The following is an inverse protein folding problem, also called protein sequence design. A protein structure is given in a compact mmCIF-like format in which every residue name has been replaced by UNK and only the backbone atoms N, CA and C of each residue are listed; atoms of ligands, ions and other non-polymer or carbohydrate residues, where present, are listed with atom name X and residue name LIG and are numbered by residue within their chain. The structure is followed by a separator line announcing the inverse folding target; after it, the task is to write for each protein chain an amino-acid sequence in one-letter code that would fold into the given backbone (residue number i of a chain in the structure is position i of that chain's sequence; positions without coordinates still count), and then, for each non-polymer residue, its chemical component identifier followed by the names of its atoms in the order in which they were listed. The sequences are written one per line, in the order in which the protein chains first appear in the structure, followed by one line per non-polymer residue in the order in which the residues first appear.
data_IF_483411346883
#
_entry.id   IF_483411346883
#
_cell.length_a   1.000
_cell.length_b   1.000
_cell.length_c   1.000
_cell.angle_alpha   90.00
_cell.angle_beta   90.00
_cell.angle_gamma   90.00
#
_symmetry.space_group_name_H-M   'P 1'
#
loop_
_entity.id
_entity.type
_entity.pdbx_description
1 polymer ?
#
# COMPACT_ATOMS: atom_id res chain seq x y z
N UNK A 1 -6.55 -11.41 -35.92
CA UNK A 1 -6.58 -10.76 -35.01
C UNK A 1 -6.19 -11.91 -34.51
N UNK A 2 -5.02 -11.89 -33.12
CA UNK A 2 -5.03 -12.77 -32.45
C UNK A 2 -6.33 -11.71 -31.16
N UNK A 3 -6.84 -12.78 -30.36
CA UNK A 3 -7.59 -12.83 -29.31
C UNK A 3 -7.38 -11.90 -28.15
N UNK A 4 -8.15 -11.15 -27.82
CA UNK A 4 -7.79 -10.67 -26.13
C UNK A 4 -7.00 -11.76 -25.63
N UNK A 5 -7.65 -12.93 -25.23
CA UNK A 5 -6.95 -14.19 -24.13
C UNK A 5 -5.60 -14.44 -24.96
N UNK A 6 -5.23 -14.40 -26.41
CA UNK A 6 -4.32 -14.57 -26.38
C UNK A 6 -2.95 -13.21 -26.22
N UNK A 7 -3.28 -12.46 -26.69
CA UNK A 7 -2.70 -11.20 -25.59
C UNK A 7 -2.58 -11.06 -24.35
N UNK A 8 -3.62 -10.97 -23.62
CA UNK A 8 -3.58 -11.12 -22.36
C UNK A 8 -2.25 -12.48 -21.43
N UNK A 9 -2.12 -13.54 -22.40
CA UNK A 9 -1.77 -14.96 -22.08
C UNK A 9 -0.24 -14.64 -22.25
N UNK A 10 0.11 -13.84 -23.55
CA UNK A 10 1.44 -13.77 -24.43
C UNK A 10 2.25 -12.28 -23.16
N UNK A 11 1.42 -11.45 -22.42
CA UNK A 11 1.87 -10.68 -21.67
C UNK A 11 2.09 -11.38 -19.83
N UNK A 12 1.14 -12.02 -19.64
CA UNK A 12 0.99 -12.64 -18.82
C UNK A 12 2.45 -13.86 -18.23
N UNK A 13 2.03 -14.46 -19.19
CA UNK A 13 3.24 -15.96 -19.70
C UNK A 13 4.76 -15.28 -18.97
N UNK A 14 4.99 -13.33 -19.22
CA UNK A 14 6.49 -13.17 -19.52
C UNK A 14 6.67 -12.52 -17.95
N UNK A 15 5.74 -12.64 -17.42
CA UNK A 15 5.47 -11.22 -15.95
C UNK A 15 6.37 -12.20 -15.14
N UNK A 16 7.33 -11.79 -14.52
CA UNK A 16 8.53 -12.61 -14.04
C UNK A 16 7.25 -11.92 -12.21
N UNK A 17 7.87 -12.83 -11.58
CA UNK A 17 7.42 -13.10 -9.89
C UNK A 17 8.59 -11.54 -9.36
N UNK A 18 7.80 -10.65 -8.63
CA UNK A 18 8.27 -9.41 -7.97
C UNK A 18 8.37 -8.62 -8.71
N UNK A 19 8.56 -8.77 -10.28
CA UNK A 19 8.55 -7.49 -11.03
C UNK A 19 7.44 -6.07 -11.18
N UNK A 20 7.58 -5.23 -11.26
CA UNK A 20 6.90 -4.11 -11.34
C UNK A 20 5.33 -4.03 -12.28
N UNK A 21 4.61 -4.48 -11.64
CA UNK A 21 3.28 -4.59 -12.63
C UNK A 21 2.91 -3.39 -13.80
N UNK A 22 3.65 -4.03 -15.13
CA UNK A 22 3.04 -3.18 -16.29
C UNK A 22 1.50 -2.97 -16.75
N UNK A 23 1.22 -2.05 -16.84
CA UNK A 23 -0.13 -1.75 -17.45
C UNK A 23 -0.77 -2.43 -18.72
N UNK A 24 -0.89 -3.11 -19.25
CA UNK A 24 -1.04 -4.39 -20.17
C UNK A 24 -2.15 -3.36 -20.86
N UNK A 25 -1.78 -2.77 -21.97
CA UNK A 25 -2.40 -2.31 -22.88
C UNK A 25 -3.08 -2.86 -24.13
N UNK A 26 -3.81 -3.83 -24.05
CA UNK A 26 -4.31 -4.93 -25.38
C UNK A 26 -5.75 -3.69 -26.44
N UNK A 27 -5.14 -4.10 -27.51
CA UNK A 27 -5.68 -3.68 -28.74
C UNK A 27 -6.97 -4.71 -28.58
N UNK A 28 -8.03 -3.92 -29.08
CA UNK A 28 -9.33 -4.41 -29.32
C UNK A 28 -9.21 -4.05 -31.01
N UNK A 29 -10.50 -4.50 -30.95
CA UNK A 29 -11.08 -4.05 -32.48
C UNK A 29 -11.21 -2.76 -32.78
N UNK A 30 -12.30 -1.95 -31.95
CA UNK A 30 -12.50 -0.40 -32.23
C UNK A 30 -11.60 0.61 -31.19
N UNK A 31 -10.62 -0.04 -30.40
CA UNK A 31 -10.68 0.76 -29.66
C UNK A 31 -9.20 -0.13 -28.38
N UNK A 32 -8.59 0.61 -27.11
CA UNK A 32 -7.81 -0.39 -26.45
C UNK A 32 -8.65 -0.24 -24.92
N UNK A 33 -8.37 -1.65 -24.27
CA UNK A 33 -8.54 -1.41 -23.24
C UNK A 33 -7.52 -2.14 -22.03
N UNK A 34 -7.04 -0.95 -21.01
CA UNK A 34 -5.73 -0.80 -20.39
C UNK A 34 -6.30 -1.90 -19.35
N UNK A 35 -5.17 -2.44 -19.22
CA UNK A 35 -5.78 -3.79 -17.79
C UNK A 35 -4.26 -3.51 -16.74
N UNK A 36 -4.96 -3.13 -15.39
CA UNK A 36 -4.12 -3.03 -14.22
C UNK A 36 -4.54 -4.32 -13.70
N UNK A 37 -2.97 -5.65 -13.67
CA UNK A 37 -3.07 -6.64 -12.93
C UNK A 37 -2.70 -6.30 -11.05
N UNK A 38 -3.66 -6.72 -10.52
CA UNK A 38 -3.07 -6.79 -9.36
C UNK A 38 -3.08 -8.18 -8.62
N UNK A 39 -2.02 -8.79 -8.04
CA UNK A 39 -2.01 -10.40 -7.35
C UNK A 39 -2.05 -10.51 -5.91
N UNK A 40 -2.40 -11.40 -5.71
CA UNK A 40 -2.11 -11.84 -4.38
C UNK A 40 -3.73 -11.26 -3.45
N UNK A 41 -4.61 -10.99 -4.05
CA UNK A 41 -5.99 -10.62 -4.05
C UNK A 41 -7.15 -11.73 -3.05
N UNK A 42 -7.25 -11.39 -2.12
CA UNK A 42 -7.64 -12.55 -0.74
C UNK A 42 -9.02 -12.69 -1.12
N UNK A 43 -9.75 -11.47 -1.56
CA UNK A 43 -11.15 -11.46 -1.78
C UNK A 43 -12.22 -10.60 -3.13
N UNK A 44 -13.00 -10.89 -3.29
CA UNK A 44 -13.90 -9.80 -4.26
C UNK A 44 -14.43 -8.52 -3.61
N UNK A 45 -14.02 -7.94 -2.34
CA UNK A 45 -14.24 -6.82 -1.96
C UNK A 45 -12.82 -6.04 -1.89
N UNK A 46 -11.47 -6.66 -1.59
CA UNK A 46 -10.20 -6.49 -2.05
C UNK A 46 -10.41 -5.70 -3.44
N UNK A 47 -10.22 -6.74 -4.56
CA UNK A 47 -10.29 -6.81 -5.68
C UNK A 47 -11.31 -5.09 -6.18
N UNK A 48 -12.20 -5.05 -5.66
CA UNK A 48 -13.65 -3.71 -5.72
C UNK A 48 -12.79 -2.59 -5.41
N UNK A 49 -11.83 -2.69 -4.06
CA UNK A 49 -11.62 -1.56 -3.36
C UNK A 49 -10.06 -1.44 -4.18
N UNK A 50 -9.15 -2.02 -4.93
CA UNK A 50 -7.66 -1.88 -5.89
C UNK A 50 -8.54 -1.68 -6.98
N UNK A 51 -9.65 -1.53 -7.80
CA UNK A 51 -10.16 -1.22 -8.47
C UNK A 51 -10.46 0.47 -8.38
N UNK A 52 -11.43 0.57 -7.74
CA UNK A 52 -12.11 1.81 -7.49
C UNK A 52 -10.49 2.85 -6.80
N UNK A 53 -9.35 2.36 -6.22
CA UNK A 53 -8.41 2.83 -5.54
C UNK A 53 -7.45 3.52 -6.41
N UNK A 54 -7.99 2.63 -7.72
CA UNK A 54 -6.56 3.06 -8.67
C UNK A 54 -6.97 3.58 -9.86
N UNK A 55 -8.45 4.14 -9.63
CA UNK A 55 -9.13 5.05 -10.73
C UNK A 55 -10.14 3.93 -11.75
N UNK A 56 -10.05 2.59 -11.38
CA UNK A 56 -10.74 1.78 -12.67
C UNK A 56 -12.31 2.00 -12.19
N UNK A 57 -12.92 1.36 -13.70
CA UNK A 57 -14.18 1.10 -13.08
C UNK A 57 -14.60 0.21 -13.39
N UNK A 58 -14.23 -0.98 -14.22
CA UNK A 58 -14.30 -2.63 -14.43
C UNK A 58 -13.78 -3.20 -14.30
N UNK A 59 -13.97 -4.63 -13.70
CA UNK A 59 -13.15 -5.75 -13.24
C UNK A 59 -13.04 -6.86 -13.83
N UNK A 60 -12.16 -7.69 -13.02
CA UNK A 60 -12.44 -9.46 -13.76
C UNK A 60 -11.73 -9.93 -12.22
N UNK A 61 -12.39 -10.43 -11.24
CA UNK A 61 -11.57 -11.18 -10.05
C UNK A 61 -11.81 -12.74 -10.52
N UNK A 62 -10.15 -13.50 -10.19
CA UNK A 62 -9.81 -14.73 -10.40
C UNK A 62 -9.91 -15.13 -9.28
N UNK A 63 -10.89 -15.92 -8.33
CA UNK A 63 -10.32 -16.30 -6.95
C UNK A 63 -9.51 -17.59 -6.60
N UNK A 64 -8.88 -18.20 -7.82
CA UNK A 64 -8.72 -19.79 -7.87
C UNK A 64 -6.99 -19.28 -7.82
N UNK A 65 -6.60 -18.31 -8.41
CA UNK A 65 -5.17 -17.22 -8.46
C UNK A 65 -5.10 -16.37 -7.71
N UNK A 66 -5.95 -16.18 -7.08
CA UNK A 66 -5.88 -14.76 -6.60
C UNK A 66 -5.39 -13.49 -7.09
N UNK A 67 -6.16 -13.28 -8.11
CA UNK A 67 -5.76 -12.15 -9.05
C UNK A 67 -6.98 -11.25 -9.26
N UNK A 68 -6.93 -10.34 -9.70
CA UNK A 68 -8.16 -8.97 -9.77
C UNK A 68 -7.11 -7.99 -10.97
N UNK A 69 -8.11 -8.51 -12.11
CA UNK A 69 -7.51 -7.05 -13.32
C UNK A 69 -9.09 -5.74 -13.24
N UNK A 70 -7.69 -4.89 -13.14
CA UNK A 70 -9.06 -3.49 -13.27
C UNK A 70 -8.64 -3.98 -14.75
N UNK A 71 -9.97 -2.89 -15.51
CA UNK A 71 -10.10 -2.36 -17.11
C UNK A 71 -10.67 -1.10 -17.01
N UNK A 72 -9.70 -0.56 -17.67
CA UNK A 72 -10.13 0.54 -17.83
C UNK A 72 -10.29 1.02 -19.79
N UNK A 73 -11.93 1.14 -19.95
CA UNK A 73 -12.39 1.54 -21.30
C UNK A 73 -12.44 3.00 -21.39
N UNK A 74 -11.51 3.29 -22.21
CA UNK A 74 -11.85 5.00 -22.40
C UNK A 74 -12.80 5.69 -23.66
N UNK A 75 -12.91 6.71 -23.53
CA UNK A 75 -14.36 6.88 -24.02
C UNK A 75 -15.16 8.01 -23.35
N UNK A 76 -16.43 8.59 -23.79
CA UNK A 76 -17.43 9.48 -22.87
C UNK A 76 -18.70 9.05 -23.54
N UNK A 77 -19.13 7.84 -24.15
CA UNK A 77 -20.50 7.47 -24.57
C UNK A 77 -21.00 7.58 -23.26
N UNK A 78 -22.23 7.40 -23.79
CA UNK A 78 -23.23 7.01 -22.36
C UNK A 78 -23.80 5.45 -22.07
N UNK A 79 -23.12 5.29 -21.31
CA UNK A 79 -23.62 3.46 -20.98
C UNK A 79 -24.41 3.49 -19.77
N UNK A 80 -25.49 2.39 -19.87
CA UNK A 80 -26.47 2.28 -18.89
C UNK A 80 -26.10 1.15 -18.15
N UNK A 81 -25.40 1.07 -17.34
CA UNK A 81 -25.37 0.04 -16.21
C UNK A 81 -25.85 -0.15 -15.30
N UNK A 82 -26.32 -1.69 -14.88
CA UNK A 82 -27.08 -2.05 -14.45
C UNK A 82 -26.26 -2.49 -13.17
N UNK A 83 -27.50 -2.39 -11.69
CA UNK A 83 -26.49 -2.53 -10.18
C UNK A 83 -27.68 -3.94 -9.37
N UNK A 84 -26.35 -4.34 -8.69
CA UNK A 84 -26.84 -5.26 -8.20
C UNK A 84 -26.54 -6.88 -8.20
N UNK A 85 -26.11 -7.96 -7.15
CA UNK A 85 -25.80 -8.81 -7.43
C UNK A 85 -26.38 -9.70 -8.24
N UNK A 86 -25.92 -10.67 -9.25
CA UNK A 86 -27.16 -11.61 -9.78
C UNK A 86 -27.67 -10.91 -10.95
N UNK A 87 -27.92 -9.60 -11.10
CA UNK A 87 -28.52 -8.66 -12.14
C UNK A 87 -30.09 -9.13 -12.27
N UNK A 88 -30.98 -9.27 -11.28
CA UNK A 88 -31.69 -9.19 -11.15
C UNK A 88 -32.67 -8.60 -12.65
N UNK A 89 -33.92 -8.63 -12.40
CA UNK A 89 -35.03 -7.94 -13.76
C UNK A 89 -34.95 -6.97 -13.28
N UNK A 90 -35.58 -6.76 -11.69
CA UNK A 90 -35.65 -5.14 -11.11
C UNK A 90 -34.60 -3.83 -10.68
N UNK A 91 -32.71 -4.74 -11.22
CA UNK A 91 -31.72 -3.98 -10.90
C UNK A 91 -31.81 -2.39 -11.06
N UNK A 92 -31.50 -2.26 -10.33
CA UNK A 92 -31.28 -0.22 -11.03
C UNK A 92 -30.41 -0.11 -11.75
N UNK A 93 -29.93 1.21 -12.16
CA UNK A 93 -29.38 1.55 -13.38
C UNK A 93 -28.44 2.76 -13.19
N UNK A 94 -27.38 2.92 -13.62
CA UNK A 94 -26.09 4.02 -13.77
C UNK A 94 -25.94 4.52 -14.85
N UNK A 95 -26.10 5.34 -14.96
CA UNK A 95 -25.57 6.73 -16.34
C UNK A 95 -24.06 6.55 -16.04
N UNK A 96 -23.19 6.27 -16.90
CA UNK A 96 -21.78 6.33 -16.94
C UNK A 96 -21.03 6.89 -18.37
N UNK A 97 -19.74 7.41 -18.27
CA UNK A 97 -19.55 8.51 -19.30
C UNK A 97 -17.89 7.02 -20.13
N UNK A 98 -18.54 6.17 -20.52
CA UNK A 98 -17.61 4.86 -20.77
C UNK A 98 -17.93 4.57 -22.17
N UNK A 99 -16.96 3.95 -23.12
CA UNK A 99 -17.51 3.36 -24.38
C UNK A 99 -16.77 1.72 -23.70
N UNK A 100 -18.07 0.97 -24.19
CA UNK A 100 -17.95 -0.21 -23.42
C UNK A 100 -17.27 -0.82 -25.10
N UNK A 101 -15.79 -1.48 -25.04
CA UNK A 101 -15.34 -1.98 -26.39
C UNK A 101 -16.74 -3.14 -27.16
N UNK A 102 -16.28 -3.49 -28.66
CA UNK A 102 -17.09 -4.45 -28.87
C UNK A 102 -17.16 -5.54 -28.70
N UNK A 103 -16.03 -5.98 -28.27
CA UNK A 103 -15.70 -7.72 -28.09
C UNK A 103 -16.75 -7.90 -26.99
N UNK A 104 -17.51 -7.27 -26.50
CA UNK A 104 -18.15 -7.48 -24.88
C UNK A 104 -19.85 -6.93 -25.34
N UNK A 105 -20.27 -6.97 -26.99
CA UNK A 105 -21.59 -6.97 -27.65
C UNK A 105 -21.93 -7.95 -27.49
N UNK A 106 -23.44 -8.49 -26.40
CA UNK A 106 -24.17 -9.18 -26.95
C UNK A 106 -25.51 -9.33 -27.98
N UNK A 107 -25.63 -7.95 -28.43
CA UNK A 107 -26.61 -7.27 -29.25
C UNK A 107 -26.42 -6.54 -29.73
N UNK A 108 -25.82 -6.46 -31.57
CA UNK A 108 -25.27 -5.23 -32.02
C UNK A 108 -26.61 -3.80 -31.82
N UNK A 109 -28.03 -4.30 -32.20
CA UNK A 109 -28.80 -3.58 -32.59
C UNK A 109 -29.84 -4.24 -31.97
N UNK A 110 -31.08 -3.94 -31.30
CA UNK A 110 -32.15 -4.52 -30.25
C UNK A 110 -33.05 -2.77 -30.43
N UNK A 111 -34.37 -3.37 -30.95
CA UNK A 111 -35.29 -2.04 -30.80
C UNK A 111 -35.38 -1.10 -29.26
N UNK A 112 -35.12 0.46 -29.32
CA UNK A 112 -35.49 1.13 -27.94
C UNK A 112 -35.17 3.03 -28.42
N UNK A 113 -36.39 3.33 -28.28
CA UNK A 113 -36.46 4.55 -28.05
C UNK A 113 -35.63 5.67 -27.66
N UNK A 114 -35.27 5.10 -26.01
CA UNK A 114 -34.61 6.36 -25.32
C UNK A 114 -34.12 5.22 -24.60
N UNK A 115 -33.75 5.64 -23.13
CA UNK A 115 -32.91 4.98 -21.86
C UNK A 115 -33.22 3.79 -21.42
N UNK A 116 -34.80 4.14 -21.22
CA UNK A 116 -35.59 3.16 -20.32
C UNK A 116 -36.04 1.88 -21.17
N UNK A 117 -36.35 2.06 -22.85
CA UNK A 117 -36.58 1.07 -23.71
C UNK A 117 -35.16 0.43 -23.65
N UNK A 118 -33.84 0.91 -23.94
CA UNK A 118 -32.84 0.39 -23.62
C UNK A 118 -32.51 -0.58 -22.52
N UNK A 119 -32.57 -0.22 -21.64
CA UNK A 119 -32.44 -0.71 -20.10
C UNK A 119 -33.53 -1.95 -20.00
N UNK A 120 -34.88 -1.73 -20.49
CA UNK A 120 -35.89 -2.92 -20.33
C UNK A 120 -35.01 -4.15 -21.70
N UNK A 121 -35.18 -3.70 -22.66
CA UNK A 121 -34.49 -4.59 -23.52
C UNK A 121 -33.30 -5.42 -23.19
N UNK A 122 -32.42 -4.88 -22.42
CA UNK A 122 -31.49 -5.77 -21.61
C UNK A 122 -31.71 -6.37 -20.52
N UNK A 123 -32.70 -6.10 -19.57
CA UNK A 123 -33.27 -6.76 -18.47
C UNK A 123 -33.84 -8.16 -19.10
N UNK A 124 -34.41 -7.96 -20.20
CA UNK A 124 -35.24 -8.84 -21.04
C UNK A 124 -34.78 -9.98 -21.68
N UNK A 125 -33.33 -9.73 -22.01
CA UNK A 125 -32.69 -10.55 -23.15
C UNK A 125 -32.34 -11.84 -22.79
N UNK A 126 -32.52 -12.67 -23.47
CA UNK A 126 -32.58 -14.11 -23.45
C UNK A 126 -31.45 -14.79 -24.07
N UNK A 127 -30.54 -13.98 -23.84
CA UNK A 127 -28.83 -14.15 -24.43
C UNK A 127 -28.75 -15.45 -23.58
N UNK A 128 -27.33 -16.11 -23.63
CA UNK A 128 -27.01 -17.28 -22.45
C UNK A 128 -26.15 -16.63 -21.69
N UNK A 129 -25.66 -15.43 -22.15
CA UNK A 129 -24.65 -14.41 -21.27
C UNK A 129 -25.89 -12.93 -20.64
N UNK A 130 -24.89 -13.11 -19.47
CA UNK A 130 -26.21 -11.75 -18.80
C UNK A 130 -25.60 -10.73 -19.19
N UNK A 131 -26.65 -9.93 -19.68
CA UNK A 131 -27.10 -8.56 -20.36
C UNK A 131 -26.56 -7.21 -18.70
N UNK A 132 -24.96 -7.01 -18.95
CA UNK A 132 -24.90 -5.92 -18.12
C UNK A 132 -25.16 -4.34 -18.80
N UNK A 133 -25.16 -4.06 -19.31
CA UNK A 133 -25.34 -2.61 -19.54
C UNK A 133 -25.51 -2.38 -21.09
N UNK A 134 -26.25 -0.94 -21.76
CA UNK A 134 -26.87 -0.66 -22.84
C UNK A 134 -26.12 0.40 -23.20
N UNK A 135 -26.08 0.62 -24.30
CA UNK A 135 -25.76 2.08 -24.93
C UNK A 135 -27.04 1.91 -25.87
N UNK A 136 -26.87 3.88 -26.26
CA UNK A 136 -28.39 3.98 -27.38
C UNK A 136 -27.25 4.14 -28.57
N UNK A 137 -27.19 3.47 -29.62
CA UNK A 137 -26.40 3.53 -30.67
C UNK A 137 -27.20 4.27 -31.94
N UNK A 138 -28.58 4.53 -31.86
CA UNK A 138 -29.28 5.70 -32.95
C UNK A 138 -30.46 6.36 -31.59
N UNK A 139 -31.60 7.16 -32.48
CA UNK A 139 -32.41 7.44 -32.02
C UNK A 139 -33.60 5.85 -31.65
N UNK A 140 -33.43 5.28 -32.28
CA UNK A 140 -34.16 4.12 -32.51
C UNK A 140 -33.44 2.49 -31.99
N UNK A 141 -32.45 2.50 -31.84
CA UNK A 141 -32.00 1.59 -31.60
C UNK A 141 -31.02 1.43 -30.32
N UNK A 142 -30.69 0.27 -29.90
CA UNK A 142 -29.70 0.08 -28.62
C UNK A 142 -28.51 -1.15 -29.17
N UNK A 143 -27.49 -1.13 -28.12
CA UNK A 143 -26.35 -2.02 -27.85
C UNK A 143 -26.52 -2.57 -26.71
N UNK A 144 -26.33 -3.74 -26.73
CA UNK A 144 -26.44 -4.89 -25.66
C UNK A 144 -25.06 -5.43 -25.43
N UNK A 145 -24.60 -5.02 -23.97
CA UNK A 145 -23.14 -5.76 -23.58
C UNK A 145 -23.32 -6.48 -22.53
N UNK A 146 -22.31 -7.12 -21.98
CA UNK A 146 -22.18 -8.67 -21.13
C UNK A 146 -21.19 -9.07 -20.81
N UNK A 147 -20.32 -9.60 -20.08
CA UNK A 147 -18.95 -10.04 -19.85
C UNK A 147 -19.46 -11.67 -20.42
N UNK A 148 -17.81 -11.50 -21.32
CA UNK A 148 -17.52 -12.77 -22.02
C UNK A 148 -17.76 -14.10 -20.88
N UNK A 149 -18.13 -15.36 -21.54
CA UNK A 149 -18.17 -16.73 -21.29
C UNK A 149 -16.88 -17.11 -20.14
N UNK A 150 -17.13 -17.23 -18.71
CA UNK A 150 -16.44 -17.43 -17.60
C UNK A 150 -15.66 -19.16 -18.17
N UNK A 151 -13.98 -18.38 -17.66
CA UNK A 151 -14.01 -20.47 -18.27
C UNK A 151 -13.56 -21.09 -16.74
N UNK A 152 -13.66 -20.51 -15.75
CA UNK A 152 -14.28 -21.10 -14.27
C UNK A 152 -15.44 -20.30 -13.87
N UNK A 153 -16.34 -21.19 -13.04
CA UNK A 153 -17.89 -20.84 -12.10
C UNK A 153 -16.99 -19.79 -10.98
N UNK A 154 -15.78 -19.53 -10.55
CA UNK A 154 -15.51 -19.03 -10.09
C UNK A 154 -14.16 -17.38 -10.13
N UNK A 155 -14.56 -17.41 -11.35
CA UNK A 155 -14.04 -16.00 -12.25
C UNK A 155 -15.52 -15.16 -12.12
N UNK A 156 -15.33 -14.00 -11.38
CA UNK A 156 -16.10 -12.83 -11.05
C UNK A 156 -16.23 -11.75 -11.69
N UNK A 157 -16.70 -11.27 -12.86
CA UNK A 157 -16.83 -9.69 -13.77
C UNK A 157 -17.74 -9.07 -13.40
N UNK A 158 -17.17 -7.63 -12.99
CA UNK A 158 -18.30 -6.52 -11.97
C UNK A 158 -17.45 -4.93 -12.85
N UNK A 159 -18.25 -4.35 -11.50
CA UNK A 159 -18.20 -2.68 -12.29
C UNK A 159 -18.50 -2.00 -11.07
N UNK A 160 -17.77 -0.83 -10.74
CA UNK A 160 -18.16 -0.14 -9.57
C UNK A 160 -18.67 0.73 -10.11
N UNK A 161 -19.63 1.81 -9.21
CA UNK A 161 -20.61 2.81 -9.67
C UNK A 161 -20.63 4.20 -8.96
N UNK A 162 -19.32 3.81 -7.64
CA UNK A 162 -18.71 4.80 -6.89
C UNK A 162 -17.55 4.68 -6.92
N UNK A 163 -16.36 5.52 -6.75
CA UNK A 163 -15.12 5.56 -6.40
C UNK A 163 -14.85 4.87 -5.20
N UNK A 164 -14.11 4.37 -4.77
CA UNK A 164 -13.89 3.58 -3.45
C UNK A 164 -13.31 5.14 -2.19
N UNK A 165 -14.01 5.75 -1.52
CA UNK A 165 -14.21 6.52 -0.62
C UNK A 165 -13.93 5.71 1.16
N UNK A 166 -12.84 5.93 1.65
CA UNK A 166 -12.60 5.98 2.71
C UNK A 166 -12.81 7.42 3.82
N UNK A 167 -13.93 7.11 4.09
CA UNK A 167 -14.33 8.75 4.73
C UNK A 167 -13.77 8.22 6.68
N UNK A 168 -12.64 9.18 6.98
CA UNK A 168 -12.41 9.22 8.32
C UNK A 168 -13.46 10.02 9.25
N UNK A 169 -14.03 9.51 10.22
CA UNK A 169 -14.79 10.02 11.47
C UNK A 169 -14.08 10.25 12.68
N UNK A 170 -12.94 11.62 12.74
CA UNK A 170 -12.44 11.54 14.05
C UNK A 170 -12.97 13.00 14.67
N UNK A 171 -14.09 12.24 15.81
CA UNK A 171 -14.15 13.25 17.33
C UNK A 171 -13.43 12.38 18.54
N UNK A 172 -12.51 12.27 18.12
CA UNK A 172 -11.76 11.47 19.01
C UNK A 172 -10.78 12.14 19.64
N UNK A 173 -10.50 11.91 20.87
CA UNK A 173 -9.24 12.50 22.16
C UNK A 173 -7.72 12.31 21.13
N UNK A 174 -7.28 13.55 22.06
CA UNK A 174 -5.48 13.80 21.78
C UNK A 174 -4.94 12.81 22.37
N UNK A 175 -4.18 12.13 21.59
CA UNK A 175 -3.35 11.21 22.26
C UNK A 175 -1.99 12.09 23.51
N UNK A 176 -2.28 11.58 25.02
CA UNK A 176 -1.38 12.13 26.10
C UNK A 176 -0.65 11.41 27.03
N UNK A 177 0.08 11.76 27.60
CA UNK A 177 0.56 10.73 28.83
C UNK A 177 1.05 9.40 28.69
N UNK A 178 1.68 9.15 27.85
CA UNK A 178 2.33 7.64 27.52
C UNK A 178 2.93 7.00 28.88
N UNK A 179 2.87 5.87 28.87
CA UNK A 179 3.62 5.63 29.75
C UNK A 179 4.30 4.42 29.50
N UNK A 180 4.69 4.10 27.98
CA UNK A 180 5.33 3.49 27.32
C UNK A 180 5.55 3.97 25.87
N UNK A 181 6.73 3.66 25.44
CA UNK A 181 7.32 3.93 24.12
C UNK A 181 7.37 2.69 23.32
N UNK A 182 7.39 2.74 22.43
CA UNK A 182 8.11 1.23 21.44
C UNK A 182 8.10 2.33 19.77
N UNK A 183 9.36 1.89 19.89
CA UNK A 183 10.36 2.61 18.93
C UNK A 183 10.20 1.42 17.79
N UNK A 184 10.58 1.58 16.44
CA UNK A 184 10.16 0.81 15.25
C UNK A 184 11.16 1.68 14.30
N UNK A 185 12.55 1.04 13.66
CA UNK A 185 13.08 1.97 13.19
C UNK A 185 13.50 0.75 11.89
N UNK A 186 13.56 1.62 10.66
CA UNK A 186 12.88 0.83 9.34
C UNK A 186 13.96 1.98 8.37
N UNK A 187 14.39 0.83 7.35
CA UNK A 187 15.02 1.52 6.28
C UNK A 187 14.45 2.45 5.38
N UNK A 188 13.19 2.01 5.41
CA UNK A 188 12.19 2.29 4.59
C UNK A 188 11.13 2.26 4.89
N UNK A 189 9.94 3.35 4.35
CA UNK A 189 8.60 3.95 5.00
C UNK A 189 7.05 2.34 5.07
N UNK A 190 7.61 1.47 4.09
CA UNK A 190 6.77 0.72 4.24
C UNK A 190 7.55 -0.98 4.98
N UNK A 191 8.59 -1.28 4.94
CA UNK A 191 9.33 -2.11 5.81
C UNK A 191 8.66 -2.73 6.95
N UNK A 192 8.38 -1.84 8.05
CA UNK A 192 7.26 -2.22 9.48
C UNK A 192 6.02 -2.74 8.76
N UNK A 193 5.42 -2.19 7.78
CA UNK A 193 3.91 -2.75 7.68
C UNK A 193 4.45 -3.99 7.30
N UNK A 194 5.15 -4.43 6.46
CA UNK A 194 5.67 -6.00 5.37
C UNK A 194 6.07 -6.73 6.95
N UNK A 195 6.64 -6.58 7.79
CA UNK A 195 7.43 -7.28 8.85
C UNK A 195 7.74 -7.10 10.12
N UNK A 196 6.45 -6.49 10.74
CA UNK A 196 6.41 -5.69 11.77
C UNK A 196 5.13 -5.82 12.63
N UNK A 197 4.16 -5.64 11.82
CA UNK A 197 2.62 -5.08 11.59
C UNK A 197 2.11 -6.06 12.96
N UNK A 198 1.82 -6.98 13.13
CA UNK A 198 1.48 -7.71 14.44
C UNK A 198 2.12 -7.19 15.60
N UNK A 199 3.28 -6.32 15.67
CA UNK A 199 4.06 -5.68 17.19
C UNK A 199 3.69 -4.55 17.09
N UNK A 200 3.88 -3.64 15.98
CA UNK A 200 2.87 -2.41 16.16
C UNK A 200 1.54 -2.15 16.39
N UNK A 201 0.65 -3.35 15.74
CA UNK A 201 -1.12 -3.41 15.72
C UNK A 201 -1.10 -3.52 17.19
N UNK A 202 -0.27 -4.05 18.10
CA UNK A 202 -0.78 -4.52 19.71
C UNK A 202 -0.59 -2.60 20.44
N UNK A 203 0.76 -2.19 19.69
CA UNK A 203 1.36 -0.81 20.37
C UNK A 203 0.38 0.39 20.28
N UNK A 204 0.03 0.26 18.83
CA UNK A 204 -1.24 1.24 18.32
C UNK A 204 -2.16 1.14 19.37
N UNK A 205 -2.99 -0.50 19.83
CA UNK A 205 -4.27 -0.43 20.10
C UNK A 205 -3.79 -0.35 21.65
N UNK A 206 -2.73 -0.06 22.46
CA UNK A 206 -2.62 0.07 23.92
C UNK A 206 -2.56 1.56 24.11
N UNK A 207 -3.54 1.99 25.46
CA UNK A 207 -3.89 3.38 25.62
C UNK A 207 -2.30 4.15 26.02
N UNK A 208 -1.39 3.22 26.61
CA UNK A 208 -0.75 3.64 27.10
C UNK A 208 0.91 3.82 26.28
N UNK A 209 0.52 3.37 24.99
CA UNK A 209 1.76 3.22 24.46
C UNK A 209 1.84 4.48 23.10
N UNK A 210 3.03 5.18 23.02
CA UNK A 210 3.61 6.05 21.97
C UNK A 210 4.18 4.88 20.82
N UNK A 211 3.86 4.66 19.80
CA UNK A 211 4.52 4.73 18.48
C UNK A 211 5.26 4.98 18.20
N UNK A 212 6.44 5.16 17.36
CA UNK A 212 7.36 5.83 16.66
C UNK A 212 8.19 5.23 15.75
N UNK A 213 7.45 5.35 14.64
CA UNK A 213 8.50 5.19 13.53
C UNK A 213 9.56 5.71 12.92
N UNK A 214 10.53 5.65 12.88
CA UNK A 214 11.92 6.40 12.06
C UNK A 214 12.74 5.65 11.40
N UNK A 215 12.69 6.21 10.05
CA UNK A 215 12.99 5.89 8.55
C UNK A 215 13.80 6.37 8.52
N UNK A 216 15.38 5.50 8.28
CA UNK A 216 16.52 5.84 7.71
C UNK A 216 16.97 6.48 6.84
N UNK A 217 16.31 6.10 5.47
CA UNK A 217 16.66 5.97 3.92
C UNK A 217 14.88 7.60 3.87
N UNK A 218 15.28 7.76 2.43
CA UNK A 218 14.26 8.84 2.08
C UNK A 218 13.62 7.47 1.07
N UNK A 219 13.91 6.51 1.05
CA UNK A 219 13.01 5.47 0.26
C UNK A 219 12.54 5.72 -1.31
N UNK A 220 14.07 6.46 -1.83
CA UNK A 220 13.78 7.14 -3.32
C UNK A 220 13.57 6.67 -4.29
N UNK A 221 14.35 5.18 -4.58
CA UNK A 221 14.08 4.28 -5.26
C UNK A 221 15.21 5.17 -6.75
N UNK A 222 16.05 5.86 -6.37
CA UNK A 222 16.66 6.55 -7.35
C UNK A 222 15.74 8.03 -8.13
N UNK A 223 14.77 8.11 -7.29
CA UNK A 223 14.47 9.12 -7.88
C UNK A 223 14.96 10.54 -7.60
N UNK A 224 16.00 11.55 -7.92
CA UNK A 224 16.34 12.66 -8.21
C UNK A 224 14.88 13.70 -7.95
N UNK A 225 13.75 13.41 -8.47
CA UNK A 225 13.03 14.57 -8.76
C UNK A 225 12.17 14.45 -7.67
N UNK A 226 12.46 13.88 -5.98
CA UNK A 226 11.72 13.38 -4.83
C UNK A 226 10.17 13.14 -4.90
N UNK A 227 9.36 12.67 -5.96
CA UNK A 227 8.35 12.38 -6.58
C UNK A 227 8.08 11.17 -5.81
N UNK A 228 8.87 9.83 -5.79
CA UNK A 228 9.24 8.68 -4.81
C UNK A 228 9.45 8.97 -3.98
N UNK A 229 9.59 9.61 -2.87
CA UNK A 229 10.10 10.09 -1.49
C UNK A 229 8.52 10.58 -1.11
N UNK A 230 8.27 11.31 -1.82
CA UNK A 230 7.11 12.02 -0.85
C UNK A 230 5.47 11.15 -1.21
N UNK A 231 5.90 10.19 -2.19
CA UNK A 231 4.40 9.50 -2.35
C UNK A 231 4.77 8.19 -1.23
N UNK A 232 5.76 7.70 -0.94
CA UNK A 232 6.21 6.56 0.03
C UNK A 232 5.78 7.29 1.65
N UNK A 233 6.10 8.69 1.34
CA UNK A 233 5.55 9.13 2.85
C UNK A 233 4.47 9.63 3.08
N UNK A 234 3.68 9.68 1.66
CA UNK A 234 2.23 10.10 2.10
C UNK A 234 1.74 8.48 2.13
N UNK A 235 2.21 7.43 1.48
CA UNK A 235 1.98 5.99 1.55
C UNK A 235 1.71 5.51 2.87
N UNK A 236 2.82 5.59 3.83
CA UNK A 236 2.88 5.26 5.28
C UNK A 236 1.95 6.27 6.43
N UNK A 237 1.97 7.24 5.85
CA UNK A 237 1.03 8.09 6.24
C UNK A 237 -0.56 7.89 6.31
N UNK A 238 -0.73 7.43 5.47
CA UNK A 238 -1.95 6.89 4.72
C UNK A 238 -2.87 5.40 5.28
N UNK A 239 -1.28 4.58 5.45
CA UNK A 239 -1.85 3.60 6.04
C UNK A 239 -1.39 3.22 8.22
N UNK A 240 -0.87 4.36 8.67
CA UNK A 240 -0.90 4.69 10.31
C UNK A 240 -2.55 5.30 10.19
N UNK A 241 -2.78 6.36 9.60
CA UNK A 241 -4.45 6.65 9.74
C UNK A 241 -4.86 5.17 9.66
N UNK A 242 -5.28 4.81 8.78
CA UNK A 242 -6.33 3.52 8.24
C UNK A 242 -6.11 2.35 9.83
N UNK A 243 -4.51 2.28 10.15
CA UNK A 243 -5.15 1.71 11.75
C UNK A 243 -5.36 2.70 12.73
N UNK A 244 -5.06 3.42 13.19
CA UNK A 244 -5.49 4.48 14.01
C UNK A 244 -6.84 4.63 13.94
N UNK A 245 -7.47 4.59 12.80
CA UNK A 245 -8.99 5.18 12.13
C UNK A 245 -10.02 3.60 12.88
N UNK A 246 -9.31 2.44 12.40
CA UNK A 246 -10.23 1.32 12.62
C UNK A 246 -10.06 0.64 14.24
N UNK A 247 -9.01 1.06 14.90
CA UNK A 247 -8.84 0.59 16.10
C UNK A 247 -9.90 2.02 17.12
N UNK A 248 -10.31 2.63 16.72
CA UNK A 248 -11.20 4.08 17.02
C UNK A 248 -10.70 4.62 18.31
N UNK A 249 -9.33 4.49 18.54
CA UNK A 249 -8.75 5.11 20.08
C UNK A 249 -8.46 6.74 20.08
N UNK A 250 -7.52 6.95 19.09
CA UNK A 250 -7.09 8.31 19.00
C UNK A 250 -7.34 9.44 17.76
N UNK A 251 -7.57 10.76 17.72
CA UNK A 251 -7.74 11.60 16.68
C UNK A 251 -6.49 11.12 15.41
N UNK A 252 -7.30 10.51 14.33
CA UNK A 252 -6.03 10.27 13.25
C UNK A 252 -6.03 11.20 12.57
N UNK A 253 -6.51 12.78 12.50
CA UNK A 253 -5.53 13.78 11.57
C UNK A 253 -3.66 14.37 11.59
N UNK A 254 -3.42 14.10 11.03
CA UNK A 254 -2.34 13.85 10.52
C UNK A 254 -1.50 15.49 11.01
N UNK A 255 -0.43 15.63 12.20
CA UNK A 255 0.13 16.68 12.33
C UNK A 255 1.30 16.94 11.88
N UNK A 256 1.56 17.61 11.35
CA UNK A 256 2.99 17.49 10.68
C UNK A 256 4.25 18.94 11.29
N UNK A 257 4.50 18.76 11.47
CA UNK A 257 5.78 19.39 12.45
C UNK A 257 7.27 19.51 11.89
N UNK A 258 8.29 20.58 11.94
CA UNK A 258 9.52 20.38 11.37
C UNK A 258 10.45 20.44 13.38
N UNK A 259 10.93 19.43 13.83
CA UNK A 259 11.62 19.68 15.11
C UNK A 259 13.21 19.73 14.93
N UNK A 260 14.21 20.29 15.71
CA UNK A 260 15.40 20.47 15.83
C UNK A 260 15.86 19.74 16.82
N UNK A 261 16.82 18.52 16.18
CA UNK A 261 17.90 17.74 16.75
C UNK A 261 19.14 17.82 16.14
N UNK A 262 19.85 18.42 16.96
CA UNK A 262 21.10 18.26 17.25
C UNK A 262 21.41 19.40 16.33
N UNK A 263 20.87 20.29 16.09
CA UNK A 263 20.65 21.35 14.73
C UNK A 263 20.54 20.72 13.48
N UNK A 264 19.71 19.60 13.53
CA UNK A 264 19.49 19.32 12.46
C UNK A 264 17.67 19.51 12.21
N UNK A 265 17.21 19.88 10.88
CA UNK A 265 15.64 20.14 10.84
C UNK A 265 15.55 18.56 10.58
N UNK A 266 14.13 18.03 11.08
CA UNK A 266 13.76 16.93 10.79
C UNK A 266 12.34 16.91 10.51
N UNK A 267 11.64 16.47 9.18
CA UNK A 267 10.27 16.34 9.19
C UNK A 267 9.57 15.08 10.32
N UNK A 268 8.76 15.94 11.38
CA UNK A 268 7.53 14.91 12.04
C UNK A 268 6.10 14.73 11.70
N UNK A 269 5.65 14.19 11.82
CA UNK A 269 4.49 13.79 11.40
C UNK A 269 3.89 12.51 12.64
N UNK A 270 2.71 13.41 13.09
CA UNK A 270 2.17 12.78 14.32
C UNK A 270 0.73 12.21 13.78
N UNK A 271 -0.18 11.08 13.85
CA UNK A 271 -1.20 10.83 13.92
C UNK A 271 -1.76 9.54 14.92
N UNK A 272 -2.52 10.21 15.45
CA UNK A 272 -3.26 9.67 16.72
C UNK A 272 -1.93 9.35 18.05
N UNK A 273 -1.69 8.04 18.31
CA UNK A 273 -0.62 8.09 19.28
C UNK A 273 0.86 7.53 18.33
N UNK A 274 0.89 7.28 17.02
CA UNK A 274 2.01 6.97 16.08
C UNK A 274 2.83 8.34 15.75
N UNK A 275 3.88 8.17 15.70
CA UNK A 275 5.00 9.20 15.29
C UNK A 275 5.94 8.75 14.58
N UNK A 276 5.71 9.29 13.12
CA UNK A 276 6.70 9.49 11.99
C UNK A 276 7.52 10.51 12.46
N UNK A 277 9.11 9.97 11.91
CA UNK A 277 10.42 10.46 11.87
C UNK A 277 11.17 10.24 10.08
N UNK A 278 11.49 10.71 9.41
CA UNK A 278 11.73 10.98 8.02
C UNK A 278 12.85 11.67 8.14
N UNK A 279 14.03 10.74 7.96
CA UNK A 279 15.81 10.99 8.05
C UNK A 279 15.77 11.86 6.52
N UNK A 280 15.25 11.11 5.63
CA UNK A 280 15.24 11.63 4.37
C UNK A 280 16.45 11.42 3.55
N UNK A 281 17.77 10.14 4.08
CA UNK A 281 19.22 10.09 2.93
C UNK A 281 18.92 9.42 2.02
N UNK A 282 19.17 10.10 0.84
CA UNK A 282 19.08 9.16 -0.25
C UNK A 282 19.81 7.53 -0.51
N UNK A 283 18.81 7.03 -1.21
CA UNK A 283 19.06 5.87 -1.13
C UNK A 283 20.79 5.62 -2.29
N UNK A 284 20.44 6.11 -2.94
CA UNK A 284 21.71 6.29 -4.04
C UNK A 284 22.38 7.00 -4.49
N UNK A 285 21.94 8.40 -3.65
CA UNK A 285 22.83 9.35 -3.64
C UNK A 285 23.14 10.31 -4.82
N UNK A 286 24.33 11.39 -4.72
CA UNK A 286 24.57 12.14 -6.36
C UNK A 286 25.33 10.89 -7.24
N UNK A 287 26.13 10.22 -6.38
CA UNK A 287 26.85 8.82 -7.38
C UNK A 287 25.64 8.02 -8.40
N UNK A 288 24.53 8.17 -7.76
CA UNK A 288 23.97 7.09 -8.57
C UNK A 288 24.01 5.46 -7.97
N UNK A 289 24.73 5.23 -6.57
CA UNK A 289 25.06 4.33 -6.80
C UNK A 289 25.34 3.59 -5.10
N UNK A 290 25.32 4.87 -4.48
CA UNK A 290 25.38 4.59 -2.98
C UNK A 290 25.30 5.69 -2.35
N UNK A 291 23.93 6.32 -1.60
CA UNK A 291 23.55 7.17 -0.90
C UNK A 291 23.65 6.70 0.96
N UNK A 292 22.87 6.35 1.31
CA UNK A 292 22.93 5.71 2.72
C UNK A 292 24.27 5.13 3.05
N UNK A 293 24.39 3.62 1.83
CA UNK A 293 25.79 2.93 2.36
C UNK A 293 26.53 3.34 2.74
N UNK A 294 26.70 4.45 1.68
CA UNK A 294 28.31 5.13 1.53
C UNK A 294 28.46 6.24 3.06
N UNK A 295 27.29 6.41 3.35
CA UNK A 295 27.06 7.66 5.20
C UNK A 295 27.66 6.29 6.46
N UNK A 296 27.05 5.55 5.89
CA UNK A 296 26.91 4.07 7.02
C UNK A 296 28.49 3.66 7.20
N UNK A 297 28.63 3.44 6.00
CA UNK A 297 30.07 3.06 5.58
C UNK A 297 31.31 3.99 6.06
N UNK A 298 30.80 4.61 6.27
CA UNK A 298 32.15 5.64 6.55
C UNK A 298 33.16 6.30 5.02
N UNK A 299 32.22 5.94 4.11
CA UNK A 299 32.90 6.11 2.51
C UNK A 299 33.00 7.83 2.35
N UNK A 300 31.90 8.73 2.34
CA UNK A 300 31.91 10.12 2.14
C UNK A 300 30.36 10.69 2.87
N UNK A 301 30.34 12.05 3.41
CA UNK A 301 29.55 12.51 3.51
C UNK A 301 28.02 12.85 3.40
N UNK A 302 26.70 12.51 3.02
CA UNK A 302 26.00 12.31 2.22
C UNK A 302 24.18 13.30 3.56
N UNK A 303 24.00 14.01 2.29
CA UNK A 303 23.02 15.36 2.60
C UNK A 303 21.47 14.43 2.95
N UNK A 304 20.75 14.87 3.56
CA UNK A 304 19.37 14.65 3.64
C UNK A 304 18.66 15.32 2.03
N UNK A 305 17.56 14.76 1.57
CA UNK A 305 17.37 15.45 0.64
C UNK A 305 16.54 16.64 0.45
N UNK A 306 16.15 17.27 1.93
CA UNK A 306 15.64 18.25 2.36
C UNK A 306 16.36 19.64 2.64
N UNK A 307 17.37 18.88 3.05
CA UNK A 307 18.55 19.62 3.72
C UNK A 307 19.92 19.64 3.32
N UNK A 308 20.14 19.71 1.81
CA UNK A 308 21.05 19.34 0.85
C UNK A 308 22.54 20.23 1.51
N UNK A 309 22.14 21.03 2.35
CA UNK A 309 23.52 22.10 2.52
C UNK A 309 24.12 21.47 3.77
N UNK A 310 23.41 20.50 4.07
CA UNK A 310 23.86 20.01 5.85
C UNK A 310 24.38 18.83 5.84
N UNK A 311 25.47 17.96 5.13
CA UNK A 311 25.52 16.77 5.06
C UNK A 311 25.84 16.14 6.78
N UNK A 312 25.10 14.98 6.71
CA UNK A 312 25.93 13.47 7.92
C UNK A 312 27.30 13.66 7.70
N UNK A 313 28.11 14.23 8.49
CA UNK A 313 29.98 13.73 7.82
C UNK A 313 30.02 12.58 7.94
N UNK A 314 30.00 11.83 9.06
CA UNK A 314 29.84 10.23 8.55
C UNK A 314 28.84 9.32 9.63
N UNK A 315 28.96 8.15 9.68
CA UNK A 315 28.07 6.79 10.52
C UNK A 315 27.52 7.42 11.75
N UNK A 316 28.44 8.53 12.80
CA UNK A 316 28.44 8.68 14.01
C UNK A 316 27.62 9.55 14.67
N UNK A 317 27.64 10.66 13.40
CA UNK A 317 27.19 12.01 13.35
C UNK A 317 25.62 11.73 12.67
N UNK A 318 25.54 10.87 12.43
CA UNK A 318 23.62 10.35 12.13
C UNK A 318 23.63 9.12 12.97
N UNK A 319 24.15 8.70 13.63
CA UNK A 319 24.14 7.77 14.54
C UNK A 319 23.69 8.39 15.81
N UNK A 320 24.30 9.94 16.11
CA UNK A 320 24.20 10.15 17.69
C UNK A 320 22.72 10.85 16.84
N UNK A 321 22.09 11.63 16.06
CA UNK A 321 20.69 11.85 15.35
C UNK A 321 19.76 11.06 16.09
N UNK A 322 19.99 9.61 15.34
CA UNK A 322 19.01 8.64 15.97
C UNK A 322 18.59 8.56 17.50
N UNK A 323 20.24 8.29 18.28
CA UNK A 323 20.03 8.52 19.02
C UNK A 323 19.60 9.32 19.91
N UNK A 324 19.29 10.68 19.56
CA UNK A 324 18.73 11.64 20.39
C UNK A 324 17.28 11.71 19.74
N UNK A 325 16.70 11.46 18.99
CA UNK A 325 15.43 11.24 18.52
C UNK A 325 14.90 10.05 19.67
N UNK A 326 15.54 8.85 19.61
CA UNK A 326 15.20 8.44 20.70
C UNK A 326 15.12 8.60 22.02
N UNK A 327 15.99 9.34 22.52
CA UNK A 327 16.53 9.81 23.64
C UNK A 327 15.09 10.97 23.96
N UNK A 328 14.84 11.97 23.17
CA UNK A 328 13.57 12.96 22.94
C UNK A 328 12.11 11.85 23.02
N UNK A 329 11.98 10.77 22.43
CA UNK A 329 10.49 10.15 22.64
C UNK A 329 10.49 9.26 23.71
N UNK A 330 11.62 8.98 24.22
CA UNK A 330 11.55 7.90 25.49
C UNK A 330 11.75 8.95 26.50
N UNK A 331 12.00 10.25 26.93
CA UNK A 331 11.96 11.12 27.68
C UNK A 331 10.89 11.21 28.90
N UNK A 332 11.09 10.66 29.77
CA UNK A 332 10.06 10.72 30.91
C UNK A 332 9.11 9.59 30.98
N UNK A 333 9.26 8.52 30.38
CA UNK A 333 8.46 7.81 29.52
C UNK A 333 9.37 6.11 30.39
N UNK A 334 8.51 5.47 31.10
CA UNK A 334 8.77 4.56 32.51
C UNK A 334 9.22 2.97 31.53
N UNK A 335 8.86 2.75 30.47
CA UNK A 335 8.77 1.10 29.24
C UNK A 335 9.18 1.79 28.01
N UNK A 336 10.68 1.53 27.45
CA UNK A 336 11.12 1.97 25.89
C UNK A 336 11.68 0.28 25.51
N UNK A 337 10.79 0.21 24.22
CA UNK A 337 11.20 -1.22 23.36
C UNK A 337 11.49 -0.84 22.15
N UNK A 338 12.81 -1.34 22.00
CA UNK A 338 12.88 -1.48 19.96
C UNK A 338 12.77 -2.63 19.54
N UNK A 339 12.15 -1.96 18.27
CA UNK A 339 11.98 -2.77 16.92
C UNK A 339 12.57 -2.70 15.61
N UNK A 340 13.34 -3.34 15.17
CA UNK A 340 14.48 -3.10 14.00
C UNK A 340 14.59 -4.25 13.05
N UNK A 341 15.09 -4.07 12.07
CA UNK A 341 15.68 -5.77 11.09
C UNK A 341 16.46 -6.12 11.99
N UNK A 342 16.46 -7.40 12.02
CA UNK A 342 18.03 -8.11 12.50
C UNK A 342 19.17 -7.91 11.61
N UNK A 343 20.52 -7.29 12.33
CA UNK A 343 21.46 -6.68 11.46
C UNK A 343 22.32 -8.30 10.88
N UNK A 344 21.86 -9.40 11.88
CA UNK A 344 22.57 -10.37 11.26
C UNK A 344 21.70 -11.24 10.71
N UNK A 345 20.78 -10.98 10.04
CA UNK A 345 19.57 -11.96 9.36
C UNK A 345 21.06 -12.48 7.68
N UNK A 346 20.49 -13.64 7.20
CA UNK A 346 21.46 -13.75 6.09
C UNK A 346 20.15 -13.71 4.73
N UNK A 347 21.01 -13.52 3.81
CA UNK A 347 20.33 -13.50 2.37
C UNK A 347 19.60 -14.72 2.03
N UNK A 348 18.03 -14.51 1.37
CA UNK A 348 18.01 -12.86 0.54
C UNK A 348 17.44 -12.01 1.15
N UNK A 349 18.03 -10.82 1.33
CA UNK A 349 17.92 -9.42 1.79
C UNK A 349 18.11 -8.17 1.46
N UNK A 350 17.94 -6.98 1.55
CA UNK A 350 18.49 -5.45 1.15
C UNK A 350 19.33 -5.06 1.95
N UNK A 351 20.76 -4.82 1.53
CA UNK A 351 21.56 -3.92 2.71
C UNK A 351 21.41 -3.03 3.41
N UNK A 352 20.57 -2.06 2.96
CA UNK A 352 20.01 -0.66 3.98
C UNK A 352 18.98 -1.29 5.00
N UNK A 353 18.35 -2.93 5.32
CA UNK A 353 17.42 -3.28 6.30
C UNK A 353 19.32 -3.52 7.70
N UNK A 354 20.04 -4.40 6.98
CA UNK A 354 20.99 -4.33 7.84
C UNK A 354 21.64 -3.39 8.60
N UNK A 355 22.10 -2.13 7.86
CA UNK A 355 22.66 -1.13 7.87
C UNK A 355 21.28 -0.44 9.38
N UNK A 356 20.62 -0.37 8.92
CA UNK A 356 19.46 0.18 9.98
C UNK A 356 19.25 -0.45 11.61
N UNK A 357 19.52 -1.85 10.78
CA UNK A 357 19.03 -2.73 12.42
C UNK A 357 20.55 -2.62 13.35
N UNK A 358 21.80 -2.41 12.52
CA UNK A 358 23.11 -2.28 12.93
C UNK A 358 23.30 -1.06 13.73
N UNK A 359 22.50 0.18 13.22
CA UNK A 359 22.46 1.74 13.61
C UNK A 359 21.47 1.39 14.96
N UNK A 360 20.64 0.52 15.42
CA UNK A 360 19.94 0.27 16.18
C UNK A 360 20.16 -0.49 17.33
N UNK A 361 20.80 -1.71 16.93
CA UNK A 361 22.22 -2.32 17.93
C UNK A 361 23.04 -1.73 18.44
N UNK A 362 24.08 -0.38 17.47
CA UNK A 362 25.04 0.14 18.48
C UNK A 362 24.42 1.41 19.32
N UNK A 363 23.51 1.65 18.81
CA UNK A 363 22.59 2.79 19.82
C UNK A 363 22.41 1.97 21.33
N UNK A 364 21.63 1.03 21.05
CA UNK A 364 21.18 0.76 22.19
C UNK A 364 21.87 -0.09 23.28
N UNK A 365 23.15 -0.81 22.56
CA UNK A 365 24.04 -2.15 23.43
C UNK A 365 25.54 -0.70 23.75
N UNK A 366 25.65 0.72 23.26
CA UNK A 366 26.13 1.62 23.76
C UNK A 366 25.51 2.46 24.80
N UNK A 367 24.21 2.76 24.80
CA UNK A 367 23.59 3.37 26.27
C UNK A 367 23.26 2.33 27.50
N UNK A 368 24.03 2.55 28.26
CA UNK A 368 24.34 1.73 29.69
C UNK A 368 22.71 1.64 30.11
N UNK A 369 22.09 2.04 29.82
CA UNK A 369 20.17 1.68 30.45
C UNK A 369 19.55 1.06 29.85
N UNK A 370 19.79 1.90 28.27
CA UNK A 370 18.98 0.68 27.32
C UNK A 370 19.26 -0.88 26.89
N UNK A 371 21.15 -0.83 27.39
CA UNK A 371 21.24 -2.50 26.88
C UNK A 371 20.84 -3.36 28.09
N UNK A 372 20.61 -2.93 29.13
CA UNK A 372 19.73 -3.42 30.30
C UNK A 372 18.37 -3.73 30.35
N UNK A 373 17.88 -2.89 30.53
CA UNK A 373 16.00 -2.27 30.50
C UNK A 373 15.19 -2.64 29.51
N UNK A 374 15.48 -2.08 28.23
CA UNK A 374 15.23 -1.98 27.12
C UNK A 374 14.89 -3.63 26.18
N UNK A 375 13.44 -3.76 26.20
CA UNK A 375 13.31 -5.36 24.90
C UNK A 375 13.90 -4.58 24.01
N UNK A 376 14.36 -5.60 23.03
CA UNK A 376 15.02 -5.35 21.78
C UNK A 376 14.34 -6.51 20.85
N UNK A 377 13.23 -6.54 20.10
CA UNK A 377 12.89 -7.29 18.86
C UNK A 377 13.86 -6.88 17.99
N UNK A 378 14.14 -8.00 16.97
CA UNK A 378 14.67 -7.85 15.75
C UNK A 378 14.31 -9.01 14.70
N UNK A 379 13.65 -8.37 13.52
CA UNK A 379 12.61 -9.20 12.91
C UNK A 379 13.52 -9.72 11.62
N UNK A 380 13.00 -10.71 11.12
CA UNK A 380 13.40 -11.13 9.51
C UNK A 380 12.34 -10.06 8.48
N UNK A 381 13.05 -10.66 7.36
CA UNK A 381 12.98 -9.65 6.29
C UNK A 381 12.19 -10.68 5.07
N UNK A 382 13.22 -10.50 4.03
CA UNK A 382 12.64 -11.25 2.71
C UNK A 382 13.29 -12.98 3.03
N UNK A 383 13.84 -12.93 4.22
CA UNK A 383 13.81 -14.41 4.36
C UNK A 383 13.10 -15.57 4.54
N UNK A 384 11.88 -14.94 5.13
CA UNK A 384 10.36 -15.89 5.07
C UNK A 384 10.10 -15.50 4.37
N UNK A 385 9.66 -14.78 3.54
CA UNK A 385 8.76 -14.28 2.11
C UNK A 385 7.76 -15.02 2.28
N UNK A 386 8.13 -16.43 1.82
CA UNK A 386 7.29 -17.33 1.12
C UNK A 386 6.91 -18.59 2.76
N UNK A 387 7.05 -18.09 3.58
CA UNK A 387 6.08 -18.65 4.52
C UNK A 387 4.88 -18.58 4.89
N UNK A 388 4.50 -19.43 5.97
CA UNK A 388 3.34 -19.20 6.62
C UNK A 388 2.77 -18.29 7.00
N UNK A 389 1.43 -17.38 7.09
CA UNK A 389 1.11 -16.22 7.41
C UNK A 389 0.88 -16.78 8.79
N UNK A 390 1.87 -15.67 9.90
CA UNK A 390 1.61 -15.85 11.01
C UNK A 390 1.29 -14.65 11.84
N UNK A 391 1.02 -13.53 11.36
CA UNK A 391 0.11 -12.46 12.13
C UNK A 391 -1.04 -13.04 12.68
N UNK A 392 -1.43 -12.56 13.41
CA UNK A 392 -2.74 -12.69 14.10
C UNK A 392 -4.29 -12.66 13.13
N UNK A 393 -4.98 -13.47 13.13
CA UNK A 393 -5.94 -13.75 12.58
C UNK A 393 -7.26 -13.87 13.18
N UNK A 394 -8.73 -13.00 12.00
CA UNK A 394 -8.95 -12.64 11.27
C UNK A 394 -8.40 -11.05 11.00
N UNK A 395 -8.00 -10.33 12.86
CA UNK A 395 -7.80 -8.53 12.72
C UNK A 395 -6.54 -8.16 12.03
N UNK A 396 -5.44 -8.80 12.64
CA UNK A 396 -4.09 -8.03 12.38
C UNK A 396 -4.19 -7.87 10.44
N UNK A 397 -4.33 -9.24 9.88
CA UNK A 397 -4.05 -9.34 8.95
C UNK A 397 -5.01 -8.68 7.76
N UNK A 398 -6.22 -8.68 8.02
CA UNK A 398 -7.37 -7.95 7.21
C UNK A 398 -7.25 -6.78 7.13
N UNK A 399 -6.83 -5.80 8.44
CA UNK A 399 -5.81 -4.65 9.18
C UNK A 399 -4.70 -4.17 7.86
N UNK A 400 -4.15 -4.82 8.19
CA UNK A 400 -2.79 -4.75 7.47
C UNK A 400 -3.04 -4.79 5.85
N UNK A 401 -3.56 -5.90 5.54
CA UNK A 401 -4.31 -5.39 4.05
C UNK A 401 -5.02 -4.00 3.31
N UNK A 402 -5.61 -4.08 4.38
CA UNK A 402 -6.22 -2.34 3.94
C UNK A 402 -5.58 -1.17 4.22
N UNK A 403 -4.61 -1.29 5.39
CA UNK A 403 -3.75 -0.45 5.32
C UNK A 403 -2.66 -0.49 4.12
N UNK A 404 -2.28 -1.80 3.64
CA UNK A 404 -1.41 -1.60 2.41
C UNK A 404 -2.20 -0.68 1.16
N UNK A 405 -3.48 -1.17 1.46
CA UNK A 405 -4.32 -0.90 0.21
C UNK A 405 -4.21 0.86 0.07
N UNK A 406 -4.39 1.61 1.48
CA UNK A 406 -4.77 3.08 1.89
C UNK A 406 -2.64 3.49 1.47
N UNK A 407 -2.06 2.48 1.68
CA UNK A 407 -0.65 3.36 1.30
C UNK A 407 -0.49 3.52 -0.19
N UNK A 408 -0.89 2.09 -1.19
CA UNK A 408 -0.56 1.58 -2.54
C UNK A 408 -1.50 3.30 -2.79
N UNK A 409 -2.65 2.94 -2.89
CA UNK A 409 -3.35 4.32 -3.03
C UNK A 409 -3.05 5.74 -3.06
N UNK A 410 -2.32 6.16 -1.54
CA UNK A 410 -1.79 7.15 -1.32
C UNK A 410 -0.20 7.62 -2.50
N UNK A 411 0.70 6.51 -2.67
CA UNK A 411 1.49 6.39 -3.41
C UNK A 411 0.91 6.47 -5.09
N UNK A 412 -0.08 5.69 -5.49
CA UNK A 412 -0.32 5.86 -6.76
C UNK A 412 -1.08 7.43 -6.87
N UNK A 413 -1.83 8.09 -5.86
CA UNK A 413 -2.40 9.21 -6.49
C UNK A 413 -1.04 10.46 -6.30
N UNK A 414 -0.44 10.26 -5.90
CA UNK A 414 1.16 10.95 -5.79
C UNK A 414 1.57 10.62 -7.26
N UNK A 415 1.83 9.54 -7.43
CA UNK A 415 2.95 9.40 -8.78
C UNK A 415 1.65 8.14 -9.27
N UNK A 416 1.41 7.94 -10.34
CA UNK A 416 0.52 6.99 -11.31
C UNK A 416 0.99 5.94 -12.30
N UNK A 417 2.17 6.36 -12.09
CA UNK A 417 3.24 5.02 -12.49
C UNK A 417 3.20 3.86 -11.79
N UNK A 418 3.47 4.21 -10.49
CA UNK A 418 3.71 3.58 -8.88
C UNK A 418 2.73 2.27 -9.00
N UNK A 419 2.89 1.56 -9.43
CA UNK A 419 1.66 0.04 -8.87
C UNK A 419 1.82 -0.56 -7.58
N UNK A 420 2.02 0.11 -6.07
CA UNK A 420 3.17 -0.60 -5.29
C UNK A 420 2.57 -1.94 -4.68
N UNK A 421 1.25 -2.37 -4.89
CA UNK A 421 0.51 -3.30 -4.31
C UNK A 421 1.23 -4.48 -4.14
N UNK A 422 0.99 -4.97 -6.14
CA UNK A 422 1.27 -6.44 -6.73
C UNK A 422 2.82 -6.39 -6.30
N UNK A 423 3.74 -5.97 -5.73
CA UNK A 423 5.29 -6.13 -5.64
C UNK A 423 5.30 -6.75 -4.27
N UNK A 424 4.88 -6.44 -3.30
CA UNK A 424 4.92 -6.75 -1.52
C UNK A 424 3.57 -7.56 -1.44
N UNK A 425 2.58 -7.26 -1.86
CA UNK A 425 1.35 -7.36 -0.92
C UNK A 425 1.27 -9.15 -0.49
N UNK A 426 2.09 -9.76 -1.33
CA UNK A 426 2.75 -11.24 -1.69
C UNK A 426 3.13 -11.64 0.01
N UNK A 427 4.14 -10.32 0.68
CA UNK A 427 4.97 -10.44 1.87
C UNK A 427 3.87 -10.36 2.93
N UNK A 428 2.88 -9.80 2.96
CA UNK A 428 1.69 -9.36 3.80
C UNK A 428 1.76 -10.77 4.63
N UNK A 429 1.39 -10.45 6.20
CA UNK A 429 1.13 -11.56 7.25
C UNK A 429 1.91 -12.32 7.73
N UNK A 430 3.52 -11.50 7.49
CA UNK A 430 4.88 -12.71 8.22
C UNK A 430 5.49 -11.32 8.65
N UNK A 431 5.52 -11.57 9.86
CA UNK A 431 6.04 -10.99 10.90
C UNK A 431 6.62 -11.85 12.02
N UNK A 432 7.76 -12.38 11.53
CA UNK A 432 9.15 -13.28 12.04
C UNK A 432 9.64 -12.30 12.82
N UNK A 433 10.13 -12.68 13.99
CA UNK A 433 10.74 -12.28 14.83
C UNK A 433 12.43 -13.10 15.34
N UNK A 434 13.49 -12.97 14.75
CA UNK A 434 14.52 -13.53 14.63
C UNK A 434 15.17 -14.33 15.98
N UNK A 435 15.48 -12.36 16.73
CA UNK A 435 15.72 -12.86 17.99
C UNK A 435 15.08 -11.95 18.94
N UNK A 436 14.81 -12.19 20.12
CA UNK A 436 14.48 -10.50 20.77
C UNK A 436 15.64 -10.31 22.17
N UNK A 437 15.90 -9.83 22.99
CA UNK A 437 16.95 -9.53 23.74
C UNK A 437 16.44 -8.45 25.27
N UNK A 438 16.30 -8.62 26.43
CA UNK A 438 15.59 -8.32 27.47
C UNK A 438 14.07 -8.16 27.73
N UNK A 439 13.98 -9.68 27.20
CA UNK A 439 12.04 -9.77 27.57
C UNK A 439 12.30 -9.64 28.36
N UNK A 440 10.67 -9.04 28.98
CA UNK A 440 10.42 -8.95 30.26
C UNK A 440 10.91 -7.82 31.26
N UNK A 441 12.06 -7.41 30.53
CA UNK A 441 12.74 -6.35 31.44
C UNK A 441 11.91 -5.23 32.23
N UNK A 442 12.38 -4.72 33.16
CA UNK A 442 11.58 -3.86 34.09
C UNK A 442 11.62 -2.51 33.49
N UNK A 443 11.22 -0.89 34.11
CA UNK A 443 11.63 -0.01 33.71
C UNK A 443 12.73 0.70 33.62
N UNK A 444 12.80 1.17 32.04
CA UNK A 444 14.00 2.38 31.86
C UNK A 444 13.60 3.77 32.57
#
# INVERSE_FOLDING_TARGET
MTSFLATLNATIARHEHGAMPERVTLTMQDGFNNVMPFTSVTSLGECVALVGSHGEAFFTYLSDSGICLGHQFPGTTKTLLRRGAALASTAAVVSVAKTIPVDFVLSPSVSGSDDRACVAACQASSTPLVCAAATRSTSTTCMLFGPLAARTPTTIAGWLTSAFVATVKPNLPVFSSPTKVHIYTTAHQDDHELFMSNAYHYSIADAATKVVFVYTTAGDDKDALNTWRIARERGTLAASTAWVDNLGKFNSNPKTETVTILNRKLAKVTVGNVVHYFLRIPELGPDGQSGFMALVNNQRPIAPMDDPWKPYTNRDAFKDVLAAIFTAEASGIKTVTFNAQDPQSEQPDHVMHWASGQLVWDIVNADPKWKTCAPQNYYFDYQHWFDTVNVDKPVVLNLQRYAWLRMSQAIYNTNSSVLFWSMHSVNLGRTYIRRTINTNAGPC
#
